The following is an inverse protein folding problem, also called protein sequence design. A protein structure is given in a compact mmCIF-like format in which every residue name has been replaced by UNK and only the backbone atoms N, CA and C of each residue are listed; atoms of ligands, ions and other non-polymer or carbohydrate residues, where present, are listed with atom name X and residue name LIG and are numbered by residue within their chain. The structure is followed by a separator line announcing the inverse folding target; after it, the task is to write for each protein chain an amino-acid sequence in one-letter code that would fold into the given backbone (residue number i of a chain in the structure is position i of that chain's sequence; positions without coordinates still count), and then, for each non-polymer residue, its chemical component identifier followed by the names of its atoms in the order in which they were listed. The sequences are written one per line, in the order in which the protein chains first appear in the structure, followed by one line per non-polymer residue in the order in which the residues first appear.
data_IF_285574809419
#
_entry.id   IF_285574809419
#
_cell.length_a   1.000
_cell.length_b   1.000
_cell.length_c   1.000
_cell.angle_alpha   90.00
_cell.angle_beta   90.00
_cell.angle_gamma   90.00
#
_symmetry.space_group_name_H-M   'P 1'
#
loop_
_entity.id
_entity.type
_entity.pdbx_description
1 polymer ?
#
# COMPACT_ATOMS: atom_id res chain seq x y z
N UNK A 1 -9.54 4.82 6.27
CA UNK A 1 -9.35 3.30 6.34
C UNK A 1 -11.02 2.99 6.58
N UNK A 2 -11.44 1.77 6.21
CA UNK A 2 -11.74 1.20 5.94
C UNK A 2 -12.70 0.28 6.54
N UNK A 3 -14.09 1.07 7.23
CA UNK A 3 -14.67 0.37 8.36
C UNK A 3 -15.20 -1.39 8.21
N UNK A 4 -16.09 -1.18 7.25
CA UNK A 4 -16.96 -2.71 7.20
C UNK A 4 -15.76 -3.34 6.81
N UNK A 5 -14.18 -3.15 6.83
CA UNK A 5 -12.91 -4.57 7.08
C UNK A 5 -12.68 -4.59 8.68
N UNK A 6 -13.31 -4.09 9.57
CA UNK A 6 -13.06 -3.85 10.86
C UNK A 6 -13.56 -5.99 11.62
N UNK A 7 -13.20 -6.46 12.54
CA UNK A 7 -12.81 -7.29 13.45
C UNK A 7 -12.91 -8.46 11.73
N UNK A 8 -12.72 -8.09 10.52
CA UNK A 8 -12.52 -9.45 9.33
C UNK A 8 -10.66 -9.14 9.33
N UNK A 9 -10.32 -7.88 9.80
CA UNK A 9 -8.55 -7.72 9.42
C UNK A 9 -7.47 -7.52 10.25
N UNK A 10 -6.75 -8.33 10.28
CA UNK A 10 -6.06 -7.74 11.99
C UNK A 10 -5.09 -6.48 11.07
N UNK A 11 -5.30 -5.53 12.11
CA UNK A 11 -3.87 -4.30 11.98
C UNK A 11 -3.02 -4.52 12.84
N UNK A 12 -1.96 -4.29 12.15
CA UNK A 12 -0.80 -4.67 12.63
C UNK A 12 0.47 -3.38 12.50
N UNK A 13 0.21 -2.37 11.98
CA UNK A 13 0.96 -0.76 11.47
C UNK A 13 -0.10 0.21 11.36
N UNK A 14 0.82 1.24 10.91
CA UNK A 14 0.24 2.54 10.13
C UNK A 14 1.41 3.42 9.66
N UNK A 15 1.04 4.23 8.63
CA UNK A 15 1.82 4.91 7.80
C UNK A 15 1.89 5.72 8.43
N UNK A 16 3.21 6.55 9.05
CA UNK A 16 3.53 7.61 9.81
C UNK A 16 3.87 8.79 8.41
N UNK A 17 4.66 8.50 7.59
CA UNK A 17 5.29 9.21 6.80
C UNK A 17 5.11 8.69 5.30
N UNK A 18 4.99 9.66 4.30
CA UNK A 18 5.25 9.09 2.84
C UNK A 18 3.90 8.97 2.01
N UNK A 19 2.67 9.62 2.75
CA UNK A 19 1.23 9.09 2.22
C UNK A 19 1.20 9.87 1.02
N UNK A 20 1.64 10.96 0.63
CA UNK A 20 1.74 11.59 -1.01
C UNK A 20 2.50 10.04 -1.83
N UNK A 21 3.78 9.29 -1.01
CA UNK A 21 3.67 8.06 -2.44
C UNK A 21 2.80 7.06 -2.40
N UNK A 22 1.82 7.14 -1.53
CA UNK A 22 0.84 6.06 -1.64
C UNK A 22 -0.11 6.75 -2.69
N UNK A 23 -0.37 7.80 -2.48
CA UNK A 23 -1.78 8.44 -3.17
C UNK A 23 -1.23 8.45 -4.72
N UNK A 24 0.57 8.49 -5.21
CA UNK A 24 1.11 8.26 -6.41
C UNK A 24 1.26 6.70 -6.96
N UNK A 25 0.98 6.17 -5.83
CA UNK A 25 0.67 4.48 -6.46
C UNK A 25 -0.50 4.78 -6.81
N UNK A 26 -1.10 5.02 -5.94
CA UNK A 26 -2.67 4.35 -6.28
C UNK A 26 -3.38 4.99 -7.44
N UNK A 27 -2.93 6.08 -8.04
CA UNK A 27 -3.16 6.72 -9.37
C UNK A 27 -2.49 6.48 -10.66
N UNK A 28 -1.39 4.95 -10.56
CA UNK A 28 -0.73 4.28 -11.96
C UNK A 28 -1.97 3.73 -12.65
N UNK A 29 -1.74 3.71 -14.06
CA UNK A 29 -2.89 2.86 -14.82
C UNK A 29 -2.65 1.18 -14.36
N UNK A 30 -3.85 1.05 -14.48
CA UNK A 30 -4.13 -0.29 -14.07
C UNK A 30 -4.34 -0.75 -15.71
N UNK A 31 -4.25 -2.59 -15.59
CA UNK A 31 -4.92 -3.29 -16.59
C UNK A 31 -5.57 -4.37 -15.86
N UNK A 32 -6.42 -4.99 -17.02
CA UNK A 32 -7.92 -5.85 -16.08
C UNK A 32 -7.05 -6.78 -14.59
N UNK A 33 -8.03 -6.80 -14.15
CA UNK A 33 -7.58 -7.44 -12.43
C UNK A 33 -6.73 -6.44 -11.71
N UNK A 34 -7.25 -5.28 -11.94
CA UNK A 34 -6.68 -4.40 -11.21
C UNK A 34 -5.08 -4.17 -10.79
N UNK A 35 -4.30 -4.74 -11.28
CA UNK A 35 -3.03 -4.98 -12.14
C UNK A 35 -1.90 -4.15 -12.44
N UNK A 36 -1.31 -2.86 -12.24
CA UNK A 36 -0.10 -1.98 -12.67
C UNK A 36 -0.32 -2.52 -14.03
N UNK A 37 -0.18 -1.67 -15.21
CA UNK A 37 0.39 -1.75 -16.46
C UNK A 37 1.79 -2.01 -16.23
N UNK A 38 2.36 -1.20 -15.78
CA UNK A 38 3.58 -1.03 -15.14
C UNK A 38 4.07 -1.40 -13.81
N UNK A 39 4.84 -2.23 -13.30
CA UNK A 39 5.61 -2.70 -12.35
C UNK A 39 6.22 -2.13 -11.11
N UNK A 40 5.65 -1.82 -10.13
CA UNK A 40 5.46 -1.20 -8.94
C UNK A 40 6.55 -1.96 -8.01
N UNK A 41 8.01 -1.90 -7.99
CA UNK A 41 8.36 -2.87 -6.95
C UNK A 41 9.08 -2.25 -6.01
N UNK A 42 8.99 -2.72 -4.51
CA UNK A 42 9.09 -2.32 -3.22
C UNK A 42 10.65 -2.81 -2.98
N UNK A 43 11.56 -2.37 -2.09
CA UNK A 43 13.09 -2.39 -1.37
C UNK A 43 12.47 -2.31 -0.14
N UNK A 44 13.07 -2.94 0.43
CA UNK A 44 12.88 -3.05 1.91
C UNK A 44 14.11 -3.50 2.75
N UNK A 45 14.42 -2.63 4.22
CA UNK A 45 15.67 -2.67 4.92
C UNK A 45 15.36 -3.03 6.32
N UNK A 46 15.54 -4.12 6.94
CA UNK A 46 15.32 -3.82 8.06
C UNK A 46 16.41 -3.47 8.95
N UNK A 47 15.58 -2.50 10.14
CA UNK A 47 16.31 -2.02 11.16
C UNK A 47 16.11 -2.85 12.14
N UNK A 48 17.67 -3.12 12.46
CA UNK A 48 18.31 -3.54 14.10
C UNK A 48 18.15 -2.21 14.74
N UNK A 49 17.64 -2.91 16.22
CA UNK A 49 18.01 -1.77 17.53
C UNK A 49 19.43 -1.92 17.70
#
# INVERSE_FOLDING_TARGET
GTPFLDDAYTVFGEVIEGLNVIDSIAAVKTAPGDRPVEDVTMTMTIIEE
#
